data_IF_697361816224
#
_entry.id   IF_697361816224
#
_cell.length_a   1.000
_cell.length_b   1.000
_cell.length_c   1.000
_cell.angle_alpha   90.00
_cell.angle_beta   90.00
_cell.angle_gamma   90.00
#
_symmetry.space_group_name_H-M   'P 1'
#
loop_
_entity.id
_entity.type
_entity.pdbx_description
1 polymer ?
#
# COMPACT_ATOMS: atom_id res chain seq x y z
N UNK A 1 10.83 -12.53 -18.68
CA UNK A 1 11.81 -10.86 -17.66
C UNK A 1 12.36 -10.48 -18.44
N UNK A 2 11.69 -9.20 -19.36
CA UNK A 2 12.31 -8.34 -20.68
C UNK A 2 12.77 -7.24 -19.98
N UNK A 3 14.53 -7.68 -20.49
CA UNK A 3 15.55 -7.11 -20.15
C UNK A 3 16.01 -6.15 -20.99
N UNK A 4 15.02 -5.41 -21.67
CA UNK A 4 15.40 -4.23 -22.55
C UNK A 4 16.23 -2.71 -21.89
N UNK A 5 16.76 -2.64 -20.77
CA UNK A 5 17.47 -1.41 -20.26
C UNK A 5 18.45 -2.38 -19.08
N UNK A 6 18.67 -3.31 -18.91
CA UNK A 6 19.92 -3.44 -17.77
C UNK A 6 19.52 -3.41 -16.40
N UNK A 7 18.30 -2.83 -15.75
CA UNK A 7 17.73 -2.75 -14.47
C UNK A 7 16.70 -3.81 -14.51
N UNK A 8 17.07 -4.78 -13.71
CA UNK A 8 16.68 -5.71 -13.23
C UNK A 8 15.20 -5.21 -12.10
N UNK A 9 13.74 -5.22 -12.42
CA UNK A 9 12.84 -5.28 -11.06
C UNK A 9 12.99 -6.66 -10.01
N UNK A 10 13.57 -6.50 -8.80
CA UNK A 10 13.22 -7.20 -7.93
C UNK A 10 12.16 -7.35 -7.25
N UNK A 11 11.94 -8.45 -6.49
CA UNK A 11 10.87 -8.57 -5.75
C UNK A 11 10.26 -7.65 -4.55
N UNK A 12 11.54 -7.09 -3.97
CA UNK A 12 11.44 -6.37 -3.03
C UNK A 12 10.96 -4.85 -3.74
N UNK A 13 11.48 -4.56 -5.34
CA UNK A 13 10.70 -3.70 -5.66
C UNK A 13 9.68 -3.11 -6.31
N UNK A 14 8.75 -4.47 -6.37
CA UNK A 14 7.28 -4.95 -6.67
C UNK A 14 6.98 -4.62 -5.37
N UNK A 15 7.39 -4.99 -4.09
CA UNK A 15 6.43 -5.41 -2.29
C UNK A 15 7.04 -3.26 -2.39
N UNK A 16 8.08 -2.78 -2.66
CA UNK A 16 8.03 -1.49 -2.38
C UNK A 16 6.56 -0.45 -3.25
N UNK A 17 6.96 -0.98 -4.70
CA UNK A 17 5.88 -0.31 -5.00
C UNK A 17 4.01 -0.52 -5.02
N UNK A 18 3.95 -2.25 -4.54
CA UNK A 18 2.61 -2.30 -3.57
C UNK A 18 2.54 -1.48 -2.46
N UNK A 19 3.35 -1.59 -1.20
CA UNK A 19 3.13 -0.71 -0.74
C UNK A 19 2.98 0.71 -0.61
N UNK A 20 3.79 1.57 -1.40
CA UNK A 20 3.71 2.88 -1.71
C UNK A 20 2.18 3.01 -2.55
N UNK A 21 1.34 1.94 -3.49
CA UNK A 21 0.47 2.70 -3.88
C UNK A 21 -1.06 2.75 -2.66
N UNK A 22 -0.47 1.02 -1.86
CA UNK A 22 -1.75 1.11 -0.79
C UNK A 22 -1.86 2.54 0.21
N UNK A 23 -0.50 2.42 0.40
CA UNK A 23 -0.61 4.24 1.25
C UNK A 23 -1.07 5.81 0.71
N UNK A 24 -0.94 5.26 -0.63
CA UNK A 24 -1.40 6.23 -1.06
C UNK A 24 -3.22 6.67 -1.44
N UNK A 25 -3.70 4.97 -1.52
CA UNK A 25 -5.13 4.47 -1.37
C UNK A 25 -5.60 4.94 0.10
N UNK A 26 -4.79 4.37 1.30
CA UNK A 26 -5.47 4.87 2.24
C UNK A 26 -5.81 6.23 2.56
N UNK A 27 -4.80 7.50 1.96
CA UNK A 27 -4.65 8.90 1.85
C UNK A 27 -6.21 8.95 1.14
N UNK A 28 -6.01 8.62 -0.16
CA UNK A 28 -7.48 8.86 -1.08
C UNK A 28 -8.37 8.10 -0.22
N UNK A 29 -9.01 7.44 0.31
CA UNK A 29 -10.31 6.70 0.63
C UNK A 29 -10.29 7.76 2.37
N UNK A 30 -9.71 7.84 2.46
CA UNK A 30 -10.00 8.51 4.18
C UNK A 30 -10.41 9.88 3.24
N UNK A 31 -9.82 10.52 2.83
CA UNK A 31 -10.23 11.84 2.38
C UNK A 31 -11.53 11.89 1.71
N UNK A 32 -11.87 11.06 0.38
CA UNK A 32 -13.08 10.68 0.28
C UNK A 32 -14.11 10.13 0.96
N UNK A 33 -13.74 9.82 1.98
CA UNK A 33 -14.65 9.26 3.30
C UNK A 33 -15.13 10.33 3.92
N UNK A 34 -14.14 11.43 4.31
CA UNK A 34 -14.43 12.81 5.03
C UNK A 34 -15.24 13.76 4.26
N UNK A 35 -14.97 13.94 3.36
CA UNK A 35 -15.99 15.16 2.31
C UNK A 35 -17.42 14.24 1.71
N UNK A 36 -17.46 12.95 2.09
CA UNK A 36 -19.23 12.55 1.75
C UNK A 36 -19.33 12.42 3.24
N UNK A 37 -19.06 12.67 4.31
CA UNK A 37 -19.54 12.47 5.56
C UNK A 37 -20.69 13.96 5.93
N UNK A 38 -22.22 13.08 5.64
CA UNK A 38 -23.48 14.28 6.15
C UNK A 38 -23.83 13.79 4.48
N UNK A 39 -23.43 14.19 3.10
CA UNK A 39 -23.69 13.94 2.31
C UNK A 39 -24.12 12.54 1.34
N UNK A 40 -22.85 12.03 1.67
CA UNK A 40 -23.25 10.69 1.05
C UNK A 40 -22.77 9.85 2.31
N UNK A 41 -23.59 9.51 3.56
CA UNK A 41 -22.81 8.42 4.33
C UNK A 41 -22.84 6.94 3.93
N UNK A 42 -23.41 6.13 2.93
CA UNK A 42 -23.10 4.98 2.53
C UNK A 42 -22.29 5.08 2.01
N UNK A 43 -21.83 6.00 0.88
CA UNK A 43 -19.75 6.36 0.62
C UNK A 43 -19.11 6.38 1.49
N UNK A 44 -19.77 7.18 2.31
CA UNK A 44 -18.20 7.44 2.97
C UNK A 44 -17.79 6.21 4.08
N UNK A 45 -19.09 5.53 4.54
CA UNK A 45 -18.77 3.99 5.01
C UNK A 45 -18.08 3.68 4.58
N UNK A 46 -18.22 3.00 2.88
CA UNK A 46 -17.62 2.76 2.07
C UNK A 46 -16.01 2.75 1.84
N UNK A 47 -15.46 4.36 1.96
CA UNK A 47 -14.59 4.34 2.18
C UNK A 47 -13.46 4.40 2.77
N UNK A 48 -14.37 4.93 4.10
CA UNK A 48 -13.71 4.48 5.21
C UNK A 48 -12.87 2.90 5.42
N UNK A 49 -14.05 2.24 5.26
CA UNK A 49 -13.47 0.69 5.50
C UNK A 49 -12.41 0.07 4.03
N UNK A 50 -12.80 0.81 3.28
CA UNK A 50 -11.48 0.51 2.16
C UNK A 50 -10.23 0.97 2.58
N UNK A 51 -10.02 2.48 3.50
CA UNK A 51 -8.94 2.98 3.66
C UNK A 51 -8.51 2.02 5.13
N UNK A 52 -9.51 1.13 5.89
CA UNK A 52 -8.56 -0.02 6.99
C UNK A 52 -8.48 -0.60 6.27
N UNK A 53 -8.81 -1.01 5.48
CA UNK A 53 -8.60 -2.78 4.37
C UNK A 53 -6.93 -2.50 3.83
N UNK A 54 -6.78 -1.04 2.86
CA UNK A 54 -5.54 -0.93 2.68
C UNK A 54 -4.50 -0.61 3.23
N UNK A 55 -4.58 -0.33 4.68
CA UNK A 55 -4.01 0.14 5.46
C UNK A 55 -3.60 -1.21 6.39
N UNK A 56 -4.39 -2.33 6.25
CA UNK A 56 -3.64 -3.56 6.96
C UNK A 56 -2.85 -4.19 5.60
N UNK A 57 -3.30 -3.86 4.30
CA UNK A 57 -2.36 -4.55 3.01
C UNK A 57 -1.35 -3.87 3.60
N UNK A 58 -0.82 -2.52 3.41
CA UNK A 58 0.34 -1.53 3.59
C UNK A 58 1.29 -2.38 4.38
N UNK A 59 0.59 -2.59 5.86
CA UNK A 59 1.35 -3.23 7.10
C UNK A 59 1.41 -4.36 7.08
N UNK A 60 1.09 -5.33 6.03
CA UNK A 60 1.13 -6.75 5.78
C UNK A 60 2.83 -6.48 4.47
N UNK A 61 2.95 -5.58 3.50
CA UNK A 61 4.20 -5.10 2.97
C UNK A 61 5.06 -4.84 3.44
N UNK A 62 4.90 -3.98 4.57
CA UNK A 62 5.90 -3.48 4.73
C UNK A 62 6.74 -4.34 5.79
N UNK A 63 5.99 -5.25 6.82
CA UNK A 63 6.55 -6.05 7.07
C UNK A 63 7.41 -6.99 6.50
N UNK A 64 6.59 -7.56 5.60
CA UNK A 64 7.92 -8.22 4.17
C UNK A 64 8.77 -7.04 4.04
N UNK A 65 8.83 -6.33 3.62
CA UNK A 65 9.59 -5.57 2.98
C UNK A 65 11.44 -5.49 4.28
N UNK A 66 11.06 -5.13 5.85
CA UNK A 66 11.13 -5.34 7.23
C UNK A 66 12.57 -6.54 7.38
N UNK A 67 11.51 -7.84 6.96
CA UNK A 67 12.16 -9.09 6.81
C UNK A 67 13.32 -9.35 5.89
N UNK A 68 13.04 -8.67 4.79
CA UNK A 68 14.11 -8.45 3.98
C UNK A 68 15.29 -8.15 4.22
N UNK A 69 15.38 -6.77 4.49
CA UNK A 69 16.33 -5.76 5.00
C UNK A 69 17.17 -6.26 6.09
N UNK A 70 16.80 -7.47 6.76
CA UNK A 70 16.89 -7.92 8.99
C UNK A 70 17.84 -9.26 7.62
N UNK A 71 17.21 -9.93 7.07
CA UNK A 71 17.98 -10.79 6.40
C UNK A 71 19.28 -10.29 5.94
N UNK A 72 19.80 -9.49 5.14
CA UNK A 72 21.05 -8.95 5.11
C UNK A 72 21.59 -8.55 5.97
N UNK A 73 21.80 -8.19 6.71
CA UNK A 73 22.25 -7.90 8.03
C UNK A 73 22.94 -9.39 9.04
N UNK A 74 22.19 -10.17 8.79
CA UNK A 74 23.05 -11.36 9.82
C UNK A 74 23.45 -12.16 8.80
N UNK A 75 23.59 -11.92 7.36
CA UNK A 75 24.38 -13.46 7.03
C UNK A 75 25.63 -12.76 6.82
#
# INVERSE_FOLDING_TARGET
MDNKNGFLITDRDRVYSAWLNATEAVRDYREYANELEGENDKLADMFAKQSEAEGIFAAKMLKILQEHDVKKITG
#
